data_IF_671855524669
#
_entry.id   IF_671855524669
#
_cell.length_a   1.000
_cell.length_b   1.000
_cell.length_c   1.000
_cell.angle_alpha   90.00
_cell.angle_beta   90.00
_cell.angle_gamma   90.00
#
_symmetry.space_group_name_H-M   'P 1'
#
loop_
_entity.id
_entity.type
_entity.pdbx_description
1 polymer ?
#
# COMPACT_ATOMS: atom_id res chain seq x y z
N UNK A 1 10.05 -14.37 -23.82
CA UNK A 1 10.04 -13.08 -23.49
C UNK A 1 11.44 -13.02 -22.15
N UNK A 2 12.11 -11.79 -22.29
CA UNK A 2 13.53 -11.49 -21.19
C UNK A 2 12.95 -11.15 -19.88
N UNK A 3 13.02 -11.65 -18.44
CA UNK A 3 12.97 -11.30 -17.50
C UNK A 3 12.28 -9.42 -17.20
N UNK A 4 11.55 -8.68 -16.69
CA UNK A 4 11.36 -8.04 -16.19
C UNK A 4 12.58 -7.47 -15.00
N UNK A 5 13.07 -6.19 -15.19
CA UNK A 5 13.90 -5.39 -14.35
C UNK A 5 13.52 -4.60 -13.85
N UNK A 6 13.46 -4.34 -12.30
CA UNK A 6 12.93 -3.00 -11.79
C UNK A 6 13.86 -2.38 -11.04
N UNK A 7 13.97 -1.16 -10.59
CA UNK A 7 14.83 -0.50 -10.07
C UNK A 7 14.38 -0.33 -8.67
N UNK A 8 13.15 -0.27 -8.55
CA UNK A 8 12.52 -0.57 -6.98
C UNK A 8 10.84 -1.19 -7.06
N UNK A 9 10.55 -1.74 -6.04
CA UNK A 9 9.34 -1.96 -6.14
C UNK A 9 8.72 -1.55 -4.77
N UNK A 10 7.46 -1.30 -4.91
CA UNK A 10 6.22 -0.67 -3.55
C UNK A 10 5.50 -1.09 -3.62
N UNK A 11 5.03 -2.06 -2.46
CA UNK A 11 4.07 -2.48 -1.56
C UNK A 11 3.94 -2.24 -0.64
N UNK A 12 1.90 -2.67 -0.88
CA UNK A 12 1.20 -2.54 0.63
C UNK A 12 1.04 -3.73 1.02
N UNK A 13 0.86 -4.56 2.18
CA UNK A 13 0.75 -5.38 3.04
C UNK A 13 -0.50 -5.54 4.40
N UNK A 14 -1.29 -6.29 4.52
CA UNK A 14 -1.96 -5.79 5.72
C UNK A 14 -0.79 -5.59 7.17
N UNK A 15 0.02 -7.09 7.23
CA UNK A 15 0.95 -6.83 8.13
C UNK A 15 2.60 -7.22 7.64
N UNK A 16 3.51 -6.73 8.45
CA UNK A 16 4.54 -6.94 8.37
C UNK A 16 5.40 -7.00 9.43
N UNK A 17 6.79 -7.80 9.66
CA UNK A 17 7.19 -7.62 10.86
C UNK A 17 8.86 -6.88 10.41
N UNK A 18 9.35 -6.69 11.63
CA UNK A 18 10.63 -6.06 11.63
C UNK A 18 11.54 -6.34 10.95
N UNK A 19 11.65 -8.11 10.88
CA UNK A 19 12.57 -8.37 10.04
C UNK A 19 12.22 -8.40 8.27
N UNK A 20 11.08 -7.76 8.37
CA UNK A 20 10.46 -7.69 6.25
C UNK A 20 10.22 -8.61 6.18
N UNK A 21 9.79 -9.55 6.65
CA UNK A 21 8.26 -10.81 6.07
C UNK A 21 7.59 -9.53 6.56
N UNK A 22 6.22 -9.91 4.79
CA UNK A 22 5.41 -9.64 4.74
C UNK A 22 3.99 -10.66 4.60
N UNK A 23 2.81 -9.67 5.47
CA UNK A 23 1.42 -10.90 4.98
C UNK A 23 0.42 -9.64 4.80
N UNK A 24 0.19 -10.92 3.54
CA UNK A 24 -1.66 -10.65 2.93
C UNK A 24 -2.81 -11.11 3.78
N UNK A 25 -3.55 -10.84 3.90
CA UNK A 25 -4.61 -11.39 4.55
C UNK A 25 -6.08 -11.17 3.10
N UNK A 26 -5.92 -10.29 2.29
CA UNK A 26 -6.79 -10.64 1.43
C UNK A 26 -7.72 -11.57 0.61
N UNK A 27 -8.48 -12.13 -0.09
CA UNK A 27 -9.26 -12.82 -0.35
C UNK A 27 -8.00 -13.70 -2.00
N UNK A 28 -7.11 -12.74 -2.36
CA UNK A 28 -6.83 -12.75 -3.82
C UNK A 28 -5.26 -11.97 -3.87
N UNK A 29 -4.43 -12.33 -3.19
CA UNK A 29 -3.12 -12.15 -3.74
C UNK A 29 -2.49 -11.79 -4.92
N UNK A 30 -2.18 -10.75 -5.09
CA UNK A 30 -1.53 -10.54 -6.43
C UNK A 30 -0.12 -10.86 -6.42
N UNK A 31 0.49 -9.58 -7.76
CA UNK A 31 1.89 -9.89 -8.25
C UNK A 31 3.10 -8.97 -7.34
N UNK A 32 2.91 -9.12 -5.94
CA UNK A 32 3.59 -8.15 -5.26
C UNK A 32 5.32 -8.72 -4.65
N UNK A 33 5.03 -10.43 -4.74
CA UNK A 33 6.16 -11.45 -4.30
C UNK A 33 6.64 -10.91 -5.60
N UNK A 34 6.10 -11.14 -6.80
CA UNK A 34 6.75 -11.41 -8.14
C UNK A 34 7.43 -9.81 -8.36
N UNK A 35 7.14 -8.44 -8.37
CA UNK A 35 7.37 -7.65 -8.38
C UNK A 35 8.95 -7.09 -7.30
N UNK A 36 8.97 -7.88 -6.31
CA UNK A 36 9.61 -7.77 -5.49
C UNK A 36 11.38 -8.45 -5.79
N UNK A 37 10.44 -9.66 -5.95
CA UNK A 37 11.52 -10.37 -6.79
C UNK A 37 12.22 -10.13 -8.80
N UNK A 38 11.30 -9.11 -9.08
CA UNK A 38 12.33 -8.60 -10.05
C UNK A 38 12.92 -7.19 -9.91
N UNK A 39 12.75 -6.63 -8.62
CA UNK A 39 13.34 -5.15 -8.16
C UNK A 39 14.50 -5.43 -7.65
N UNK A 40 15.52 -4.55 -8.01
CA UNK A 40 16.88 -4.10 -6.87
C UNK A 40 16.98 -4.02 -5.73
N UNK A 41 15.31 -3.21 -5.23
CA UNK A 41 15.27 -2.82 -4.07
C UNK A 41 13.35 -2.68 -3.83
N UNK A 42 13.13 -4.00 -3.19
CA UNK A 42 11.95 -3.99 -2.25
C UNK A 42 11.53 -3.05 -0.88
N UNK A 43 10.61 -2.20 -1.25
CA UNK A 43 10.44 -1.60 0.21
C UNK A 43 8.50 -2.20 0.11
N UNK A 44 8.58 -2.45 1.96
CA UNK A 44 6.88 -2.32 1.55
C UNK A 44 6.22 -1.53 2.77
N UNK A 45 5.37 -1.01 2.54
CA UNK A 45 4.71 -0.07 3.18
C UNK A 45 3.27 -1.34 4.00
N UNK A 46 3.26 -0.93 5.22
CA UNK A 46 1.94 -1.90 6.09
C UNK A 46 0.55 -1.23 6.46
N UNK A 47 -0.24 -1.93 7.07
CA UNK A 47 -1.16 -1.63 8.04
C UNK A 47 -0.78 -1.31 9.33
N UNK A 48 0.13 -2.66 9.64
CA UNK A 48 0.68 -2.88 11.06
C UNK A 48 1.88 -3.81 11.15
N UNK A 49 3.03 -3.18 12.15
CA UNK A 49 4.38 -3.86 12.22
C UNK A 49 4.07 -4.30 13.46
N UNK A 50 3.74 -6.02 12.98
CA UNK A 50 4.02 -7.00 14.31
C UNK A 50 4.86 -7.41 14.90
N UNK A 51 4.96 -8.02 16.35
CA UNK A 51 6.08 -8.77 16.45
C UNK A 51 6.14 -10.12 15.79
N UNK A 52 5.46 -11.12 15.37
CA UNK A 52 5.50 -12.05 14.55
C UNK A 52 4.56 -12.15 13.62
N UNK A 53 4.34 -12.72 12.35
CA UNK A 53 3.43 -13.12 11.69
C UNK A 53 2.72 -14.50 12.32
N UNK A 54 1.73 -14.54 11.95
CA UNK A 54 0.31 -15.87 12.63
C UNK A 54 -0.27 -16.02 11.67
N UNK A 55 -0.70 -17.55 11.53
CA UNK A 55 -1.99 -17.72 10.74
C UNK A 55 -1.41 -18.78 9.70
N UNK A 56 -2.41 -18.83 8.18
CA UNK A 56 -2.36 -19.49 7.48
C UNK A 56 -0.82 -19.47 6.43
N UNK A 57 0.18 -20.21 6.13
CA UNK A 57 1.10 -20.12 5.42
C UNK A 57 0.83 -19.57 4.26
N UNK A 58 -0.37 -19.57 3.37
CA UNK A 58 -0.36 -18.82 2.11
C UNK A 58 -0.59 -17.30 1.95
N UNK A 59 -0.64 -16.97 3.09
CA UNK A 59 -0.76 -15.45 3.71
C UNK A 59 0.36 -15.08 3.89
N UNK A 60 1.91 -15.66 4.10
CA UNK A 60 2.61 -14.99 4.13
C UNK A 60 3.75 -15.02 2.97
N UNK A 61 3.31 -13.81 2.40
CA UNK A 61 3.41 -13.62 0.74
C UNK A 61 4.84 -13.28 0.26
N UNK A 62 5.59 -12.48 1.35
CA UNK A 62 6.65 -11.75 1.32
C UNK A 62 8.10 -12.27 2.18
N UNK A 63 9.08 -12.69 1.82
CA UNK A 63 10.07 -13.12 2.90
C UNK A 63 10.77 -12.30 2.88
N UNK A 64 11.50 -11.60 4.01
CA UNK A 64 12.75 -10.84 4.22
C UNK A 64 14.03 -10.43 3.51
N UNK A 65 13.97 -11.68 3.00
CA UNK A 65 14.97 -12.13 1.68
C UNK A 65 14.69 -10.74 0.33
N UNK A 66 13.72 -10.52 -0.16
CA UNK A 66 13.19 -9.97 -1.07
C UNK A 66 12.91 -8.35 -0.42
N UNK A 67 12.97 -8.15 0.95
CA UNK A 67 12.74 -6.51 1.70
C UNK A 67 13.50 -5.89 1.57
N UNK A 68 14.19 -4.24 1.51
CA UNK A 68 15.00 -4.18 2.08
C UNK A 68 14.73 -2.81 2.91
N UNK A 69 13.67 -2.64 2.99
CA UNK A 69 13.18 -1.49 4.12
C UNK A 69 11.69 -2.03 4.47
N UNK A 70 10.73 -1.73 5.52
CA UNK A 70 9.71 -1.79 5.90
C UNK A 70 8.91 -0.81 6.79
N UNK A 71 7.67 -0.32 6.52
CA UNK A 71 6.82 1.06 7.49
C UNK A 71 5.61 0.52 7.29
N UNK A 72 5.27 1.19 9.14
CA UNK A 72 4.15 1.35 9.20
C UNK A 72 3.43 2.59 8.30
N UNK A 73 2.50 2.07 7.45
CA UNK A 73 1.37 3.66 7.14
C UNK A 73 -0.09 3.41 7.59
N UNK A 74 -0.83 3.22 8.05
CA UNK A 74 -2.19 2.56 8.74
C UNK A 74 -2.88 3.51 7.24
N UNK A 75 -4.17 2.73 6.73
CA UNK A 75 -4.57 3.09 5.97
C UNK A 75 -4.03 3.64 4.52
N UNK A 76 -3.00 2.79 4.41
CA UNK A 76 -1.77 3.43 3.67
C UNK A 76 -2.56 2.85 1.91
N UNK A 77 -3.39 1.97 2.15
CA UNK A 77 -3.73 2.39 0.29
C UNK A 77 -5.15 2.43 0.33
N UNK A 78 -5.44 3.88 1.01
CA UNK A 78 -6.52 4.38 0.77
C UNK A 78 -6.48 5.34 -0.40
N UNK A 79 -7.11 5.18 -1.60
CA UNK A 79 -9.09 5.23 -1.34
C UNK A 79 -9.54 3.71 -2.07
N UNK A 80 -8.28 2.64 -1.97
CA UNK A 80 -8.78 1.39 -2.80
C UNK A 80 -8.68 0.36 -0.92
N UNK A 81 -8.86 -0.78 -1.27
CA UNK A 81 -9.31 -1.44 -0.29
C UNK A 81 -7.69 -2.32 0.01
N UNK A 82 -7.52 -2.24 1.33
CA UNK A 82 -6.78 -3.88 2.13
C UNK A 82 -7.96 -4.28 3.09
N UNK A 83 -8.41 -5.61 2.64
CA UNK A 83 -9.23 -6.69 3.21
C UNK A 83 -8.53 -7.14 3.90
N UNK A 84 -8.77 -8.07 4.94
CA UNK A 84 -9.90 -7.08 6.10
C UNK A 84 -9.57 -5.75 6.72
N UNK A 85 -8.73 -5.09 7.04
CA UNK A 85 -8.54 -4.13 7.39
C UNK A 85 -9.76 -2.55 6.91
N UNK A 86 -9.74 -3.04 5.70
CA UNK A 86 -10.50 -1.80 5.73
C UNK A 86 -11.84 -1.95 3.97
N UNK A 87 -12.42 -1.68 3.85
CA UNK A 87 -13.09 -1.54 2.84
C UNK A 87 -12.68 -0.64 1.22
N UNK A 88 -13.02 -0.59 0.30
CA UNK A 88 -12.75 0.83 -0.99
C UNK A 88 -13.78 1.96 -0.69
N UNK A 89 -13.18 3.05 -0.33
CA UNK A 89 -13.34 4.22 -0.37
C UNK A 89 -14.03 4.56 -1.80
N UNK A 90 -15.64 4.67 -2.13
CA UNK A 90 -15.93 4.97 -3.47
C UNK A 90 -16.38 6.10 -3.60
N UNK A 91 -17.30 6.92 -2.19
CA UNK A 91 -17.11 8.29 -2.71
C UNK A 91 -15.89 9.10 -2.43
N UNK A 92 -14.91 8.60 -2.09
CA UNK A 92 -13.33 9.69 -2.11
C UNK A 92 -12.60 9.04 -3.59
N UNK A 93 -12.58 8.06 -4.19
CA UNK A 93 -13.10 7.69 -5.12
C UNK A 93 -13.25 8.16 -6.85
N UNK A 94 -14.71 8.33 -6.40
CA UNK A 94 -15.29 8.97 -7.10
C UNK A 94 -14.62 10.90 -7.20
N UNK A 95 -14.59 11.42 -6.23
CA UNK A 95 -14.21 12.53 -5.90
C UNK A 95 -13.03 12.79 -6.44
N UNK A 96 -12.03 12.12 -6.37
CA UNK A 96 -10.87 12.16 -6.78
C UNK A 96 -11.21 11.80 -8.59
N UNK A 97 -11.85 10.93 -9.05
CA UNK A 97 -12.13 10.83 -10.51
C UNK A 97 -12.76 12.45 -11.28
N UNK A 98 -13.42 13.01 -10.42
CA UNK A 98 -14.15 14.19 -10.94
C UNK A 98 -13.05 15.47 -10.76
N UNK A 99 -12.03 15.08 -9.60
CA UNK A 99 -11.45 16.63 -9.95
C UNK A 99 -9.96 16.01 -10.91
N UNK A 100 -9.72 14.97 -11.19
CA UNK A 100 -9.02 14.34 -11.95
C UNK A 100 -9.29 15.11 -13.49
N UNK A 101 -10.36 15.15 -13.85
CA UNK A 101 -11.05 15.66 -15.19
C UNK A 101 -10.90 17.14 -15.82
N UNK A 102 -10.73 18.14 -14.49
CA UNK A 102 -10.67 19.75 -14.48
C UNK A 102 -9.23 19.79 -13.83
N UNK A 103 -8.55 21.00 -14.84
CA UNK A 103 -7.28 21.16 -14.02
C UNK A 103 -7.20 22.44 -12.61
N UNK A 104 -8.81 22.83 -12.57
CA UNK A 104 -8.75 24.00 -11.33
C UNK A 104 -9.48 23.12 -10.58
N UNK A 105 -10.56 21.88 -10.69
CA UNK A 105 -10.28 21.00 -9.68
C UNK A 105 -9.55 20.27 -9.26
N UNK A 106 -8.83 19.87 -10.01
CA UNK A 106 -7.54 19.23 -9.55
C UNK A 106 -6.31 19.95 -8.44
N UNK A 107 -6.11 21.28 -9.11
CA UNK A 107 -5.42 22.18 -8.52
C UNK A 107 -6.08 22.01 -6.59
N UNK A 108 -7.41 22.08 -6.71
CA UNK A 108 -7.94 22.24 -5.23
C UNK A 108 -8.16 21.09 -4.40
N UNK A 109 -8.42 20.17 -5.11
CA UNK A 109 -8.31 18.42 -4.62
C UNK A 109 -6.42 18.53 -4.02
N UNK A 110 -5.46 18.80 -4.54
CA UNK A 110 -4.33 18.43 -4.73
C UNK A 110 -3.72 19.25 -3.04
N UNK A 111 -3.93 20.68 -3.07
CA UNK A 111 -4.23 21.36 -2.26
C UNK A 111 -4.72 20.58 -0.52
N UNK A 112 -6.12 20.14 -0.58
CA UNK A 112 -6.81 20.02 0.15
C UNK A 112 -5.91 18.65 1.09
N UNK A 113 -5.28 17.58 -0.29
CA UNK A 113 -5.24 16.10 0.39
C UNK A 113 -3.56 16.01 0.02
N UNK A 114 -3.02 16.45 -0.96
CA UNK A 114 -1.75 16.10 -1.51
C UNK A 114 -0.48 16.74 -1.14
N UNK A 115 -0.84 18.15 -0.89
CA UNK A 115 0.22 19.23 -0.66
C UNK A 115 0.84 19.12 1.21
N UNK A 116 -0.21 18.26 1.76
CA UNK A 116 -0.08 18.34 3.12
C UNK A 116 1.17 17.06 3.59
N UNK A 117 0.84 16.98 4.72
CA UNK A 117 1.91 15.85 5.39
C UNK A 117 0.64 14.37 5.48
N UNK A 118 1.43 13.65 5.50
CA UNK A 118 0.96 12.06 5.86
C UNK A 118 -0.39 12.38 7.09
N UNK A 119 -0.30 13.16 7.81
CA UNK A 119 -1.03 13.46 9.11
C UNK A 119 -2.05 14.17 8.82
N UNK A 120 -2.02 15.08 7.85
CA UNK A 120 -3.02 15.59 7.41
C UNK A 120 -3.99 15.31 6.14
N UNK A 121 -3.17 14.55 5.54
CA UNK A 121 -3.81 13.65 4.84
C UNK A 121 -4.80 12.74 5.52
N UNK A 122 -4.74 12.02 6.29
CA UNK A 122 -5.89 11.00 7.32
C UNK A 122 -6.19 11.77 8.33
N UNK A 123 -6.17 13.03 8.73
CA UNK A 123 -7.07 13.73 8.86
C UNK A 123 -8.22 14.12 7.83
N UNK A 124 -7.73 14.88 6.62
CA UNK A 124 -8.85 14.94 5.85
C UNK A 124 -9.36 13.73 5.75
N UNK A 125 -9.37 12.71 5.39
CA UNK A 125 -9.82 11.42 5.23
C UNK A 125 -10.93 10.78 5.93
N UNK A 126 -10.30 10.79 7.11
CA UNK A 126 -10.90 10.04 8.78
C UNK A 126 -12.24 10.95 8.62
N UNK A 127 -13.65 10.25 8.38
CA UNK A 127 -14.53 10.30 8.62
C UNK A 127 -15.28 10.16 10.43
#
# INVERSE_FOLDING_TARGET
>A
MPALRLDAALVHMNRADAAGNGQYLGPDPYFDDLFCLAAERAYVSCERIVPALTGPPQTMLLNRAMVHGVTETPNGAHFTSCVPDYGRDEEFQRKYAAAAADPGAWDRFRAEYLDGDEAAYQKAVRR
#
